data_IF_284177915351
#
_entry.id   IF_284177915351
#
_cell.length_a   1.000
_cell.length_b   1.000
_cell.length_c   1.000
_cell.angle_alpha   90.00
_cell.angle_beta   90.00
_cell.angle_gamma   90.00
#
_symmetry.space_group_name_H-M   'P 1'
#
loop_
_entity.id
_entity.type
_entity.pdbx_description
1 polymer ?
#
# COMPACT_ATOMS: atom_id res chain seq x y z
N UNK A 1 23.65 7.76 30.65
CA UNK A 1 23.06 7.51 29.03
C UNK A 1 21.45 7.32 28.47
N UNK A 2 21.04 7.69 28.31
CA UNK A 2 19.86 7.70 27.67
C UNK A 2 20.47 6.84 26.30
N UNK A 3 20.00 5.39 26.33
CA UNK A 3 19.54 4.96 24.88
C UNK A 3 18.69 5.65 24.10
N UNK A 4 19.28 6.39 23.42
CA UNK A 4 18.54 6.92 22.00
C UNK A 4 17.47 5.49 21.12
N UNK A 5 16.93 5.01 21.78
CA UNK A 5 15.86 4.30 20.92
C UNK A 5 16.02 5.11 19.73
N UNK A 6 16.57 4.34 19.04
CA UNK A 6 17.03 4.92 17.39
C UNK A 6 15.15 4.35 16.26
N UNK A 7 14.31 5.27 16.29
CA UNK A 7 13.03 5.10 15.87
C UNK A 7 13.03 4.47 14.11
N UNK A 8 12.48 3.53 14.46
CA UNK A 8 12.31 2.94 12.63
C UNK A 8 11.68 3.37 12.18
N UNK A 9 11.96 3.51 10.53
CA UNK A 9 10.95 4.49 9.27
C UNK A 9 9.96 3.98 9.32
N UNK A 10 9.05 4.60 8.39
CA UNK A 10 7.86 3.90 7.62
C UNK A 10 8.52 4.39 6.24
N UNK A 11 8.24 2.98 5.60
CA UNK A 11 8.28 2.93 4.07
C UNK A 11 7.01 3.35 3.55
N UNK A 12 7.46 4.45 2.09
CA UNK A 12 6.03 4.79 1.58
C UNK A 12 6.20 4.35 0.32
N UNK A 13 5.91 3.30 -0.68
CA UNK A 13 6.41 2.98 -2.01
C UNK A 13 5.04 3.70 -2.70
N UNK A 14 5.88 4.71 -3.92
CA UNK A 14 4.91 5.28 -4.87
C UNK A 14 5.36 4.46 -6.04
N UNK A 15 4.46 4.93 -6.96
CA UNK A 15 4.36 4.04 -8.32
C UNK A 15 3.71 5.14 -9.90
N UNK A 16 3.46 4.68 -10.87
CA UNK A 16 3.09 5.81 -11.83
C UNK A 16 1.52 6.08 -10.81
N UNK A 17 0.70 7.39 -11.19
CA UNK A 17 -0.67 7.42 -11.00
C UNK A 17 -1.20 7.22 -9.51
N UNK A 18 -0.16 7.24 -8.97
CA UNK A 18 -0.58 7.11 -7.60
C UNK A 18 -1.93 8.48 -6.67
N UNK A 19 -2.44 7.70 -6.11
CA UNK A 19 -3.58 8.58 -5.70
C UNK A 19 -2.94 9.71 -4.57
N UNK A 20 -2.54 10.75 -4.58
CA UNK A 20 -1.90 11.52 -3.59
C UNK A 20 -2.91 11.80 -2.69
N UNK A 21 -3.73 12.40 -2.71
CA UNK A 21 -5.08 12.29 -1.48
C UNK A 21 -5.16 11.47 -0.85
N UNK A 22 -4.89 10.04 -0.99
CA UNK A 22 -5.26 9.38 0.08
C UNK A 22 -3.83 8.78 0.78
N UNK A 23 -2.63 9.50 0.81
CA UNK A 23 -1.27 9.11 1.74
C UNK A 23 -1.51 10.60 2.61
N UNK A 24 -1.72 11.93 2.15
CA UNK A 24 -1.93 12.97 2.82
C UNK A 24 -2.23 13.63 4.35
N UNK A 25 -3.14 12.64 4.85
CA UNK A 25 -3.28 12.16 6.12
C UNK A 25 -2.36 11.05 6.98
N UNK A 26 -2.03 10.48 6.36
CA UNK A 26 -0.86 9.69 6.72
C UNK A 26 0.20 10.39 7.53
N UNK A 27 0.55 11.14 5.54
CA UNK A 27 1.97 11.38 6.55
C UNK A 27 1.55 12.68 7.07
N UNK A 28 1.04 13.41 7.25
CA UNK A 28 0.89 14.27 8.53
C UNK A 28 0.91 13.79 9.64
N UNK A 29 0.11 13.02 10.04
CA UNK A 29 -0.10 12.22 11.41
C UNK A 29 1.53 11.83 11.64
N UNK A 30 2.31 10.75 10.76
CA UNK A 30 3.58 10.64 11.11
C UNK A 30 4.51 11.25 11.32
N UNK A 31 4.23 12.77 10.31
CA UNK A 31 4.83 13.99 10.69
C UNK A 31 4.62 14.59 12.48
N UNK A 32 3.69 14.83 12.64
CA UNK A 32 3.33 14.80 14.21
C UNK A 32 4.25 14.40 15.11
N UNK A 33 3.95 13.14 15.02
CA UNK A 33 4.38 11.94 15.52
C UNK A 33 5.88 11.70 15.75
N UNK A 34 6.75 12.89 15.03
CA UNK A 34 8.03 12.24 14.51
C UNK A 34 8.92 11.28 14.04
N UNK A 35 7.54 10.68 13.25
CA UNK A 35 7.86 9.58 12.58
C UNK A 35 8.84 9.38 11.27
N UNK A 36 10.19 9.10 11.17
CA UNK A 36 11.11 8.99 9.96
C UNK A 36 10.22 8.14 8.68
N UNK A 37 10.63 8.54 7.53
CA UNK A 37 9.44 8.42 6.65
C UNK A 37 11.14 8.13 5.08
N UNK A 38 10.60 6.66 4.67
CA UNK A 38 11.42 7.09 3.55
C UNK A 38 10.36 6.79 1.73
N UNK A 39 10.29 7.56 0.98
CA UNK A 39 10.12 7.18 -0.36
C UNK A 39 10.59 6.56 -1.19
N UNK A 40 9.95 5.40 -1.52
CA UNK A 40 10.39 4.22 -2.45
C UNK A 40 10.11 4.51 -3.71
N UNK A 41 10.57 4.13 -4.83
CA UNK A 41 10.46 4.11 -6.30
C UNK A 41 11.21 2.69 -6.68
N UNK A 42 10.44 2.56 -7.94
CA UNK A 42 11.20 1.79 -9.20
C UNK A 42 12.71 1.93 -9.35
N UNK A 43 12.46 3.30 -9.36
CA UNK A 43 13.95 4.29 -10.25
C UNK A 43 14.47 5.51 -9.50
N UNK A 44 14.97 6.02 -9.76
CA UNK A 44 15.35 7.73 -9.18
C UNK A 44 14.83 8.61 -9.88
N UNK A 45 13.94 8.17 -11.25
CA UNK A 45 13.10 8.97 -11.95
C UNK A 45 11.53 9.29 -11.00
N UNK A 46 11.49 11.27 -11.26
CA UNK A 46 10.32 11.91 -10.78
C UNK A 46 8.70 10.00 -11.20
N UNK A 47 8.14 10.00 -10.20
CA UNK A 47 6.94 9.56 -9.91
C UNK A 47 5.87 10.49 -10.04
N UNK A 48 4.88 10.05 -10.67
CA UNK A 48 3.96 10.89 -11.60
C UNK A 48 2.43 10.48 -10.69
N UNK A 49 1.69 11.47 -9.64
CA UNK A 49 0.41 11.14 -9.30
C UNK A 49 -0.68 10.76 -9.96
N UNK A 50 -1.74 10.80 -9.57
CA UNK A 50 -3.20 10.38 -10.51
C UNK A 50 -3.13 12.52 -10.72
N UNK A 51 -2.85 13.21 -10.08
CA UNK A 51 -3.45 14.72 -10.48
C UNK A 51 -2.35 15.33 -10.57
N UNK A 52 -1.42 14.91 -11.29
CA UNK A 52 0.03 15.63 -12.05
C UNK A 52 1.31 16.23 -11.26
N UNK A 53 1.10 15.94 -9.66
CA UNK A 53 2.44 15.99 -8.82
C UNK A 53 3.47 14.89 -9.30
N UNK A 54 4.22 15.79 -9.60
CA UNK A 54 5.56 14.78 -9.69
C UNK A 54 6.37 14.90 -8.73
N UNK A 55 7.04 13.59 -8.12
CA UNK A 55 7.91 13.26 -6.87
C UNK A 55 9.15 12.67 -7.25
N UNK A 56 9.92 12.96 -6.20
CA UNK A 56 11.17 12.27 -6.66
C UNK A 56 11.65 10.92 -5.41
N UNK A 57 11.54 9.76 -5.53
CA UNK A 57 12.15 8.79 -4.33
C UNK A 57 13.16 9.68 -3.57
N UNK A 58 13.36 9.06 -2.58
CA UNK A 58 14.59 9.39 -1.84
C UNK A 58 14.98 8.34 -1.81
N UNK A 59 14.74 6.52 -2.06
CA UNK A 59 15.49 5.73 -2.60
C UNK A 59 14.84 4.63 -3.62
N UNK A 60 15.40 3.71 -4.05
CA UNK A 60 14.61 2.65 -4.87
C UNK A 60 14.61 1.04 -3.97
N UNK A 61 13.36 0.57 -4.84
CA UNK A 61 13.22 -0.28 -4.01
C UNK A 61 13.86 -1.58 -3.59
N UNK A 62 15.36 -1.41 -5.24
CA UNK A 62 16.25 -2.65 -4.79
C UNK A 62 17.62 -1.68 -3.24
N UNK A 63 17.40 -0.85 -2.90
CA UNK A 63 18.44 -0.21 -1.78
C UNK A 63 17.98 -0.76 -0.13
N UNK A 64 16.78 -1.57 -0.21
CA UNK A 64 15.99 -1.55 1.21
C UNK A 64 16.77 -1.86 1.56
N UNK A 65 17.15 -1.38 3.02
CA UNK A 65 17.40 -2.20 4.52
C UNK A 65 15.95 -2.21 4.71
N UNK A 66 15.89 -3.26 5.09
CA UNK A 66 14.32 -3.93 6.04
C UNK A 66 14.31 -3.69 7.30
N UNK A 67 15.77 -3.57 7.93
CA UNK A 67 15.61 -3.68 9.91
C UNK A 67 15.77 -2.20 10.08
N UNK A 68 15.78 -0.98 8.90
CA UNK A 68 15.38 0.19 9.28
C UNK A 68 13.92 0.73 9.43
N UNK A 69 13.53 -0.51 9.19
CA UNK A 69 11.88 -0.40 8.63
C UNK A 69 10.81 -1.24 9.62
N UNK A 70 9.85 -0.55 10.43
CA UNK A 70 8.97 -1.01 11.02
C UNK A 70 7.37 -1.34 10.05
N UNK A 71 7.22 -0.16 8.99
CA UNK A 71 6.40 -0.16 8.53
C UNK A 71 5.77 0.12 7.00
N UNK A 72 4.72 0.05 6.48
CA UNK A 72 5.15 0.09 4.88
C UNK A 72 3.38 0.80 4.53
N UNK A 73 3.31 1.76 3.80
CA UNK A 73 2.13 2.32 3.02
C UNK A 73 2.44 2.59 2.00
N UNK A 74 0.55 2.02 1.78
CA UNK A 74 0.83 1.59 -0.35
C UNK A 74 -0.54 2.67 -0.50
N UNK A 75 -0.38 3.22 -1.42
CA UNK A 75 -1.51 4.43 -1.90
C UNK A 75 -2.12 3.15 -3.24
N UNK A 76 -3.22 3.89 -3.18
CA UNK A 76 -4.11 3.82 -4.49
C UNK A 76 -3.15 4.19 -5.76
N UNK A 77 -4.21 3.56 -6.55
CA UNK A 77 -3.83 4.35 -8.14
C UNK A 77 -4.58 3.99 -9.27
N UNK A 78 -4.85 5.13 -10.03
CA UNK A 78 -5.42 5.46 -11.21
C UNK A 78 -5.54 3.99 -12.08
N UNK A 79 -4.24 4.00 -12.49
CA UNK A 79 -4.63 2.15 -12.96
C UNK A 79 -3.32 1.85 -12.25
N UNK A 80 -3.58 0.70 -11.81
CA UNK A 80 -2.60 -0.33 -11.06
C UNK A 80 -2.35 -1.41 -11.91
N UNK A 81 -2.53 -1.90 -12.86
CA UNK A 81 -2.58 -2.89 -13.76
C UNK A 81 -1.02 -3.17 -14.03
N UNK A 82 -0.14 -2.63 -14.31
CA UNK A 82 1.22 -2.41 -14.54
C UNK A 82 2.23 -2.84 -13.35
N UNK A 83 1.64 -2.11 -12.38
CA UNK A 83 2.08 -1.83 -10.82
C UNK A 83 2.23 -3.80 -10.17
N UNK A 84 0.73 -4.32 -10.66
CA UNK A 84 0.76 -5.70 -9.98
C UNK A 84 1.44 -6.94 -10.68
N UNK A 85 1.72 -6.46 -12.13
CA UNK A 85 2.63 -6.98 -12.84
C UNK A 85 3.79 -7.00 -12.69
N UNK A 86 4.15 -6.11 -12.18
CA UNK A 86 5.79 -5.75 -11.88
C UNK A 86 6.46 -6.50 -10.50
N UNK A 87 7.42 -7.90 -10.73
CA UNK A 87 7.54 -8.62 -10.13
C UNK A 87 8.40 -7.77 -8.72
N UNK A 88 9.14 -6.83 -9.52
CA UNK A 88 10.32 -6.25 -8.39
C UNK A 88 9.08 -5.62 -6.98
N UNK A 89 8.18 -5.10 -7.39
CA UNK A 89 7.23 -4.23 -6.44
C UNK A 89 6.34 -5.65 -5.45
N UNK A 90 6.10 -6.20 -6.04
CA UNK A 90 5.56 -7.53 -5.71
C UNK A 90 6.57 -8.20 -4.32
N UNK A 91 7.73 -8.70 -5.00
CA UNK A 91 9.03 -8.60 -3.93
C UNK A 91 9.33 -8.08 -2.98
N UNK A 92 8.92 -6.98 -3.41
CA UNK A 92 9.80 -5.75 -2.35
C UNK A 92 8.63 -5.49 -0.93
N UNK A 93 7.21 -5.49 -1.61
CA UNK A 93 6.09 -5.56 -0.52
C UNK A 93 5.67 -7.08 0.32
N UNK A 94 6.72 -8.01 -0.06
CA UNK A 94 6.49 -9.42 0.57
C UNK A 94 7.83 -9.43 1.37
N UNK A 95 8.75 -8.41 1.32
CA UNK A 95 9.56 -8.32 2.55
C UNK A 95 8.90 -8.09 4.26
N UNK A 96 7.77 -6.77 3.77
CA UNK A 96 7.32 -6.66 4.81
C UNK A 96 6.28 -7.54 5.61
N UNK A 97 5.82 -8.35 5.11
CA UNK A 97 4.78 -9.49 5.83
C UNK A 97 5.14 -9.62 7.68
N UNK A 98 5.88 -9.58 7.90
CA UNK A 98 5.98 -9.42 9.59
C UNK A 98 5.75 -8.10 9.91
N UNK A 99 5.86 -7.17 9.79
CA UNK A 99 5.78 -5.71 9.46
C UNK A 99 4.57 -5.01 9.39
N UNK A 100 3.97 -4.05 10.08
CA UNK A 100 2.80 -2.86 10.27
C UNK A 100 2.43 -2.64 8.40
N UNK A 101 1.52 -3.41 7.87
CA UNK A 101 1.25 -2.93 6.29
C UNK A 101 -0.15 -1.62 6.46
N UNK A 102 -0.25 -0.46 5.77
CA UNK A 102 -1.62 -0.28 5.38
C UNK A 102 -1.32 0.29 3.71
N UNK A 103 -2.71 -0.28 3.64
CA UNK A 103 -3.06 -0.02 1.93
C UNK A 103 -4.14 0.57 1.93
N UNK A 104 -4.17 1.14 0.68
CA UNK A 104 -5.59 2.45 0.85
C UNK A 104 -6.07 2.03 -0.42
N UNK A 105 -7.20 2.03 -0.72
CA UNK A 105 -8.30 2.24 -2.04
C UNK A 105 -7.75 0.82 -2.63
N UNK A 106 -7.20 0.46 -3.86
CA UNK A 106 -7.07 -0.46 -4.95
C UNK A 106 -5.67 -0.82 -4.22
N UNK A 107 -5.01 -0.39 -3.56
CA UNK A 107 -3.26 -0.93 -2.96
C UNK A 107 -3.69 -2.39 -2.23
N UNK A 108 -4.83 -3.17 -1.61
CA UNK A 108 -4.73 -4.14 -0.96
C UNK A 108 -4.44 -5.21 -1.97
N UNK A 109 -4.93 -4.82 -3.63
CA UNK A 109 -4.64 -5.62 -4.18
C UNK A 109 -3.66 -6.34 -4.57
N UNK A 110 -2.79 -5.22 -4.17
CA UNK A 110 -0.77 -5.60 -4.11
C UNK A 110 -0.29 -6.74 -2.95
N UNK A 111 -1.39 -6.89 -2.15
CA UNK A 111 -1.00 -7.86 -1.19
C UNK A 111 -2.09 -9.35 -1.58
N UNK A 112 -2.59 -9.26 -2.12
CA UNK A 112 -3.09 -10.48 -2.76
C UNK A 112 -2.09 -10.72 -3.80
N UNK A 113 -1.51 -10.15 -4.49
CA UNK A 113 -0.51 -10.61 -5.75
C UNK A 113 0.53 -11.51 -4.92
N UNK A 114 0.65 -10.44 -3.70
CA UNK A 114 1.94 -10.68 -2.74
C UNK A 114 1.84 -11.95 -2.00
N UNK A 115 0.84 -12.29 -2.00
CA UNK A 115 0.20 -14.02 -0.85
C UNK A 115 0.07 -13.46 0.39
N UNK A 116 -0.21 -12.20 0.28
CA UNK A 116 0.02 -11.57 2.36
C UNK A 116 -1.85 -11.88 3.14
N UNK A 117 -3.04 -11.89 1.64
CA UNK A 117 -3.71 -11.85 1.85
C UNK A 117 -4.91 -13.46 2.28
N UNK A 118 -3.91 -14.21 1.80
CA UNK A 118 -4.72 -15.84 1.84
C UNK A 118 -5.70 -15.95 3.02
N UNK A 119 -6.63 -16.50 2.67
CA UNK A 119 -7.11 -16.31 4.17
C UNK A 119 -7.82 -15.41 4.96
N UNK A 120 -7.57 -14.43 4.68
CA UNK A 120 -7.18 -12.89 5.61
C UNK A 120 -8.84 -12.15 4.79
N UNK A 121 -9.89 -11.33 5.81
CA UNK A 121 -10.69 -10.30 5.13
C UNK A 121 -10.33 -8.84 5.11
N UNK A 122 -10.46 -8.70 4.02
CA UNK A 122 -9.74 -7.21 3.59
C UNK A 122 -10.65 -6.45 2.77
N UNK A 123 -10.53 -4.92 2.71
CA UNK A 123 -11.28 -4.28 2.08
C UNK A 123 -10.90 -3.75 1.02
N UNK A 124 -11.19 -3.14 -0.08
CA UNK A 124 -10.86 -2.30 -1.29
C UNK A 124 -11.56 -1.18 -1.53
N UNK A 125 -11.39 -0.05 -2.08
CA UNK A 125 -11.83 0.89 -2.79
C UNK A 125 -12.43 1.23 -4.20
N UNK A 126 -12.48 0.02 -4.29
CA UNK A 126 -12.77 -0.66 -6.08
C UNK A 126 -13.94 -1.32 -6.27
N UNK A 127 -15.08 -1.29 -7.09
CA UNK A 127 -15.98 -2.21 -7.71
C UNK A 127 -15.94 -3.67 -8.39
N UNK A 128 -16.39 -4.29 -8.40
CA UNK A 128 -16.54 -5.58 -8.97
C UNK A 128 -16.18 -5.89 -10.15
N UNK A 129 -16.39 -5.37 -11.07
CA UNK A 129 -16.34 -4.64 -12.83
C UNK A 129 -14.78 -4.56 -12.48
N UNK A 130 -14.21 -3.41 -12.29
CA UNK A 130 -12.92 -3.09 -12.33
C UNK A 130 -12.30 -3.87 -11.79
N UNK A 131 -12.72 -4.44 -10.44
CA UNK A 131 -11.74 -5.59 -10.37
C UNK A 131 -11.02 -6.90 -11.19
N UNK A 132 -12.28 -7.40 -11.75
CA UNK A 132 -12.32 -8.12 -12.90
C UNK A 132 -11.48 -7.86 -14.25
N UNK A 133 -11.62 -6.07 -14.46
CA UNK A 133 -10.96 -5.71 -15.61
C UNK A 133 -9.25 -5.47 -15.33
N UNK A 134 -9.27 -5.64 -13.98
CA UNK A 134 -7.84 -5.33 -13.51
C UNK A 134 -7.06 -6.90 -13.22
N UNK A 135 -7.92 -8.07 -13.60
CA UNK A 135 -7.29 -9.71 -13.90
C UNK A 135 -7.70 -10.62 -12.71
N UNK A 136 -8.21 -9.77 -11.66
CA UNK A 136 -8.53 -10.56 -10.74
C UNK A 136 -10.02 -11.49 -10.62
N UNK A 137 -10.05 -12.68 -10.20
CA UNK A 137 -10.69 -13.56 -10.13
C UNK A 137 -12.13 -14.31 -8.80
N UNK A 138 -12.78 -14.13 -9.57
CA UNK A 138 -13.79 -14.42 -7.82
C UNK A 138 -12.75 -15.39 -6.47
N UNK A 139 -12.53 -16.13 -6.91
CA UNK A 139 -11.23 -16.89 -6.08
C UNK A 139 -10.16 -15.99 -5.25
N UNK A 140 -9.50 -14.64 -6.11
CA UNK A 140 -8.73 -13.82 -5.33
C UNK A 140 -9.58 -13.47 -4.54
N UNK A 141 -10.65 -12.81 -4.69
CA UNK A 141 -11.66 -11.72 -3.55
C UNK A 141 -12.61 -12.54 -2.56
N UNK A 142 -11.98 -14.03 -2.34
CA UNK A 142 -13.40 -14.89 -1.60
C UNK A 142 -13.82 -14.44 0.35
N UNK A 143 -12.41 -13.72 0.18
CA UNK A 143 -11.97 -13.55 2.03
C UNK A 143 -12.42 -11.95 2.11
N UNK A 144 -12.85 -10.99 0.93
CA UNK A 144 -12.83 -10.08 1.25
C UNK A 144 -13.96 -9.63 1.74
N UNK A 145 -13.92 -8.41 3.17
CA UNK A 145 -15.25 -7.96 3.88
C UNK A 145 -15.77 -7.01 3.37
N UNK A 146 -16.89 -7.06 3.19
CA UNK A 146 -17.44 -6.15 2.42
C UNK A 146 -18.28 -6.75 0.71
N UNK A 147 -17.39 -7.43 0.57
CA UNK A 147 -17.65 -7.68 -1.13
C UNK A 147 -18.93 -7.73 -1.63
N UNK A 148 -19.63 -6.84 -2.20
CA UNK A 148 -20.82 -7.24 -3.07
C UNK A 148 -20.59 -6.93 -4.05
N UNK A 149 -21.87 -6.78 -5.10
CA UNK A 149 -22.19 -5.68 -6.02
C UNK A 149 -22.43 -4.47 -5.98
N UNK A 150 -22.48 -3.98 -4.89
CA UNK A 150 -22.83 -2.42 -4.70
C UNK A 150 -21.48 -2.37 -3.57
N UNK A 151 -20.34 -2.68 -4.02
CA UNK A 151 -19.43 -1.71 -2.92
C UNK A 151 -19.68 0.15 -2.44
N UNK A 152 -20.44 0.05 -2.79
CA UNK A 152 -21.02 1.93 -2.75
C UNK A 152 -21.41 1.93 -1.50
N UNK A 153 -21.90 1.13 -0.59
CA UNK A 153 -22.24 0.86 0.77
C UNK A 153 -20.65 0.59 1.82
N UNK A 154 -20.44 1.80 2.09
CA UNK A 154 -19.27 1.90 3.13
C UNK A 154 -19.35 0.56 4.59
N UNK A 155 -18.47 -0.02 4.59
CA UNK A 155 -18.18 -0.99 5.79
C UNK A 155 -18.72 0.46 7.12
N UNK A 156 -19.28 -0.67 8.08
CA UNK A 156 -19.49 0.88 9.14
C UNK A 156 -18.07 1.17 9.46
N UNK A 157 -17.27 0.90 9.69
CA UNK A 157 -15.69 1.12 10.23
C UNK A 157 -14.72 1.64 9.20
N UNK A 158 -15.21 1.35 7.73
CA UNK A 158 -14.43 1.97 7.00
C UNK A 158 -12.95 1.84 6.65
N UNK A 159 -12.28 0.38 7.78
CA UNK A 159 -11.20 -0.14 7.54
C UNK A 159 -10.98 -1.30 8.43
N UNK A 160 -10.55 -2.39 7.82
CA UNK A 160 -10.17 -3.81 8.49
C UNK A 160 -8.67 -3.84 8.74
N UNK A 161 -8.72 -4.08 9.99
CA UNK A 161 -7.53 -4.87 10.54
C UNK A 161 -7.38 -6.32 10.24
N UNK A 162 -6.39 -7.08 9.96
CA UNK A 162 -5.70 -8.36 10.08
C UNK A 162 -4.71 -8.78 10.10
N UNK A 163 -4.64 -9.06 11.61
CA UNK A 163 -3.17 -9.18 12.41
C UNK A 163 -2.34 -7.91 12.02
N UNK A 164 -1.14 -8.01 11.15
CA UNK A 164 -0.42 -6.66 11.05
C UNK A 164 -0.99 -5.93 9.43
N UNK A 165 -1.89 -6.07 9.26
CA UNK A 165 -2.19 -5.47 8.11
C UNK A 165 -3.78 -4.68 8.33
N UNK A 166 -3.64 -3.75 7.82
CA UNK A 166 -4.63 -2.28 7.45
C UNK A 166 -4.64 -1.94 6.40
N UNK A 167 -6.31 -2.30 5.91
CA UNK A 167 -6.87 -2.45 4.63
C UNK A 167 -8.03 -1.43 4.56
#
# INVERSE_FOLDING_TARGET
CEETIDMKKTAILLYDSFCNFEISVALEILALAEKPITVFGITKQAIRSEDGLSIFPDDTIDNLDLDAYDSLILPGAMDIRETIENERIVDFIKKFEKKTIGAISIAPLLLVKAGLLNGKPFMAGINKEELFEEGFSESDLTEMVGWDDNLRKPVEEGYIITGNIIT
#
